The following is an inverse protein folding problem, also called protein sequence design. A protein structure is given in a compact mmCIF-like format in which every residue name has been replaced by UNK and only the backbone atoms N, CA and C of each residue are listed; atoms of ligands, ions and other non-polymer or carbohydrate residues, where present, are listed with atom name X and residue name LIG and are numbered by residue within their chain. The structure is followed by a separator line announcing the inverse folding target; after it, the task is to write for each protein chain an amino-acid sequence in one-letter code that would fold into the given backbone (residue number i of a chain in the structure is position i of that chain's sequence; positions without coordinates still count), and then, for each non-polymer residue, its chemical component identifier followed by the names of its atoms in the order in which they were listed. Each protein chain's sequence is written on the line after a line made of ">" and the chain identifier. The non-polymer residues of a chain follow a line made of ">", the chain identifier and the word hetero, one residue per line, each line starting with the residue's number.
data_IF_483475574310
#
_entry.id   IF_483475574310
#
_cell.length_a   1.000
_cell.length_b   1.000
_cell.length_c   1.000
_cell.angle_alpha   90.00
_cell.angle_beta   90.00
_cell.angle_gamma   90.00
#
_symmetry.space_group_name_H-M   'P 1'
#
loop_
_entity.id
_entity.type
_entity.pdbx_description
1 polymer ?
#
# COMPACT_ATOMS: atom_id res chain seq x y z
N UNK A 1 -1.59 -8.66 -13.52
CA UNK A 1 -1.55 -7.06 -13.66
C UNK A 1 -2.82 -6.71 -13.79
N UNK A 2 -2.93 -5.42 -13.28
CA UNK A 2 -4.30 -4.16 -13.25
C UNK A 2 -4.19 -3.65 -14.24
N UNK A 3 -5.07 -3.26 -14.94
CA UNK A 3 -5.68 -1.89 -15.69
C UNK A 3 -6.65 -1.03 -15.34
N UNK A 4 -6.50 0.00 -15.57
CA UNK A 4 -7.10 1.16 -15.54
C UNK A 4 -8.01 1.78 -17.00
N UNK A 5 -9.31 2.28 -17.39
CA UNK A 5 -9.58 3.25 -18.21
C UNK A 5 -9.29 4.58 -17.63
N UNK A 6 -8.39 5.15 -18.89
CA UNK A 6 -8.26 6.75 -19.10
C UNK A 6 -8.34 7.01 -20.52
N UNK A 7 -9.33 8.24 -20.50
CA UNK A 7 -9.78 8.79 -21.68
C UNK A 7 -10.41 7.53 -22.35
N UNK A 8 -10.06 7.24 -23.55
CA UNK A 8 -10.34 5.78 -24.59
C UNK A 8 -9.69 4.69 -24.33
N UNK A 9 -8.76 4.83 -23.58
CA UNK A 9 -7.35 4.12 -23.79
C UNK A 9 -7.82 3.35 -22.77
N UNK A 10 -7.35 1.64 -22.42
CA UNK A 10 -7.03 0.73 -21.40
C UNK A 10 -5.21 0.83 -21.03
N UNK A 11 -4.78 1.46 -19.80
CA UNK A 11 -3.50 1.35 -19.68
C UNK A 11 -3.28 0.40 -18.68
N UNK A 12 -2.06 -0.02 -17.78
CA UNK A 12 -1.15 -0.39 -16.92
C UNK A 12 -1.62 0.15 -15.78
N UNK A 13 -2.51 -0.18 -14.74
CA UNK A 13 -2.44 0.88 -13.53
C UNK A 13 -1.31 -0.07 -12.59
N UNK A 14 -1.10 -1.17 -11.91
CA UNK A 14 -0.41 -2.01 -11.46
C UNK A 14 0.03 -3.53 -12.19
N UNK A 15 1.14 -3.63 -11.74
CA UNK A 15 1.51 -4.92 -12.05
C UNK A 15 1.96 -5.69 -10.94
N UNK A 16 2.42 -6.73 -11.09
CA UNK A 16 3.12 -7.88 -9.73
C UNK A 16 4.32 -7.80 -10.26
N UNK A 17 5.01 -9.05 -9.19
CA UNK A 17 6.61 -9.33 -9.79
C UNK A 17 6.93 -10.08 -11.20
N UNK A 18 5.98 -10.81 -11.65
CA UNK A 18 5.75 -11.60 -12.71
C UNK A 18 5.63 -10.59 -14.31
N UNK A 19 4.66 -9.61 -13.96
CA UNK A 19 4.70 -8.35 -15.35
C UNK A 19 5.88 -7.50 -15.43
N UNK A 20 6.60 -7.11 -14.03
CA UNK A 20 7.59 -6.20 -13.90
C UNK A 20 9.09 -7.10 -14.47
N UNK A 21 9.24 -8.50 -14.63
CA UNK A 21 10.26 -8.97 -15.07
C UNK A 21 9.83 -9.12 -16.63
N UNK A 22 8.74 -8.88 -17.23
CA UNK A 22 8.61 -8.73 -17.83
C UNK A 22 8.76 -7.61 -18.64
N UNK A 23 9.50 -6.93 -18.34
CA UNK A 23 9.47 -5.10 -18.35
C UNK A 23 8.47 -4.30 -18.85
N UNK A 24 7.31 -4.66 -18.48
CA UNK A 24 6.07 -4.20 -18.87
C UNK A 24 6.07 -2.76 -17.82
N UNK A 25 5.42 -1.56 -18.02
CA UNK A 25 5.71 -0.64 -17.00
C UNK A 25 4.06 0.14 -16.93
N UNK A 26 4.22 0.18 -15.64
CA UNK A 26 2.56 1.16 -15.44
C UNK A 26 2.33 2.64 -16.46
N UNK A 27 0.96 2.72 -16.68
CA UNK A 27 0.95 3.54 -18.37
C UNK A 27 0.99 3.21 -19.56
N UNK A 28 1.54 2.15 -19.18
CA UNK A 28 1.77 1.33 -21.40
C UNK A 28 0.46 0.90 -21.40
N UNK A 29 0.11 1.31 -22.65
CA UNK A 29 -1.26 0.36 -23.55
C UNK A 29 -1.25 -1.11 -23.21
N UNK A 30 -2.80 -1.53 -22.58
CA UNK A 30 -3.08 -2.69 -22.23
C UNK A 30 -2.99 -3.78 -24.09
N UNK A 31 -2.89 -2.81 -25.30
CA UNK A 31 -2.92 -3.63 -26.40
C UNK A 31 -1.24 -3.60 -26.88
N UNK A 32 -0.32 -2.61 -26.25
CA UNK A 32 1.02 -2.62 -26.39
C UNK A 32 1.61 -3.85 -25.79
N UNK A 33 0.99 -4.02 -24.04
CA UNK A 33 1.38 -5.50 -23.43
C UNK A 33 0.95 -6.30 -24.16
N UNK A 34 -0.21 -6.99 -24.41
CA UNK A 34 -0.68 -7.77 -24.91
C UNK A 34 0.03 -8.18 -26.49
N UNK A 35 0.77 -7.67 -27.27
CA UNK A 35 1.51 -7.29 -28.51
C UNK A 35 2.88 -8.05 -27.88
N UNK A 36 3.59 -7.65 -26.75
CA UNK A 36 4.61 -7.87 -25.99
C UNK A 36 4.49 -9.42 -25.66
N UNK A 37 3.32 -9.82 -25.17
CA UNK A 37 3.23 -10.99 -24.15
C UNK A 37 1.48 -11.55 -24.15
N UNK A 38 1.31 -12.36 -25.12
CA UNK A 38 0.19 -12.89 -25.55
C UNK A 38 -0.54 -13.70 -24.19
N UNK A 39 0.48 -14.35 -23.94
CA UNK A 39 -0.42 -14.58 -22.49
C UNK A 39 -0.97 -13.85 -21.06
N UNK A 40 -0.76 -12.72 -20.84
CA UNK A 40 -0.55 -12.05 -19.72
C UNK A 40 -1.64 -11.86 -19.18
N UNK A 41 -2.02 -12.09 -17.75
CA UNK A 41 -3.10 -12.05 -17.21
C UNK A 41 -3.74 -10.55 -16.86
N UNK A 42 -4.57 -10.17 -17.51
CA UNK A 42 -4.97 -8.93 -17.09
C UNK A 42 -6.57 -8.60 -16.16
N UNK A 43 -6.79 -7.83 -15.20
CA UNK A 43 -7.84 -7.94 -14.38
C UNK A 43 -8.12 -6.68 -14.62
N UNK A 44 -9.23 -6.10 -14.69
CA UNK A 44 -9.96 -4.77 -14.18
C UNK A 44 -9.51 -3.76 -13.33
N UNK A 45 -9.33 -2.90 -12.67
CA UNK A 45 -8.79 -2.37 -11.82
C UNK A 45 -10.70 -2.17 -11.25
N UNK A 46 -10.98 -2.39 -9.64
CA UNK A 46 -12.61 -2.24 -8.84
C UNK A 46 -11.98 -0.92 -7.85
N UNK A 47 -11.80 0.18 -8.03
CA UNK A 47 -11.76 1.56 -7.06
C UNK A 47 -12.20 0.76 -5.87
N UNK A 48 -13.45 0.57 -6.09
CA UNK A 48 -14.24 0.31 -4.91
C UNK A 48 -14.46 -1.01 -4.23
N UNK A 49 -14.12 -1.88 -4.60
CA UNK A 49 -13.47 -3.17 -3.79
C UNK A 49 -12.05 -2.70 -3.41
N UNK A 50 -11.26 -2.18 -3.88
CA UNK A 50 -10.05 -1.55 -3.15
C UNK A 50 -10.19 -0.35 -2.02
N UNK A 51 -11.38 0.23 -2.10
CA UNK A 51 -12.00 1.03 -1.03
C UNK A 51 -12.57 0.86 0.14
N UNK A 52 -13.44 -0.71 -0.40
CA UNK A 52 -13.60 -1.17 0.99
C UNK A 52 -12.97 -2.17 1.89
N UNK A 53 -12.17 -2.58 1.09
CA UNK A 53 -10.44 -3.60 1.44
C UNK A 53 -9.65 -2.42 2.37
N UNK A 54 -9.56 -0.78 1.93
CA UNK A 54 -8.85 -0.29 3.10
C UNK A 54 -9.58 -0.05 4.34
N UNK A 55 -11.01 0.16 3.80
CA UNK A 55 -11.66 0.67 4.94
C UNK A 55 -11.88 -0.76 6.32
N UNK A 56 -11.85 -1.88 5.97
CA UNK A 56 -11.55 -3.10 6.43
C UNK A 56 -10.32 -2.99 6.87
N UNK A 57 -9.35 -2.90 6.29
CA UNK A 57 -7.86 -2.71 7.27
C UNK A 57 -7.90 -1.51 7.65
N UNK A 58 -8.43 -0.46 7.86
CA UNK A 58 -8.71 0.71 8.84
C UNK A 58 -9.27 -0.08 10.26
N UNK A 59 -10.49 -0.50 9.74
CA UNK A 59 -11.20 -0.98 11.29
C UNK A 59 -10.23 -1.96 12.16
N UNK A 60 -9.51 -2.57 11.39
CA UNK A 60 -8.59 -3.85 11.89
C UNK A 60 -7.41 -3.07 12.80
N UNK A 61 -7.03 -1.40 12.07
CA UNK A 61 -6.11 -1.09 12.87
C UNK A 61 -6.59 -0.55 14.35
N UNK A 62 -7.63 -0.37 14.24
CA UNK A 62 -8.21 0.20 16.00
C UNK A 62 -7.53 -0.43 16.93
N UNK A 63 -7.28 -1.39 17.15
CA UNK A 63 -6.08 -2.61 17.48
C UNK A 63 -4.77 -1.82 18.21
N UNK A 64 -4.22 -0.90 17.43
CA UNK A 64 -3.28 -0.08 17.87
C UNK A 64 -3.87 1.38 18.45
N UNK A 65 -4.65 1.79 17.61
CA UNK A 65 -5.23 3.42 18.37
C UNK A 65 -6.52 3.38 17.27
N UNK A 66 -7.37 4.28 18.43
CA UNK A 66 -8.71 4.74 18.01
C UNK A 66 -8.66 5.61 16.57
N UNK A 67 -7.55 6.25 16.64
CA UNK A 67 -7.65 7.15 15.36
C UNK A 67 -6.61 7.06 13.97
N UNK A 68 -7.32 6.08 13.18
CA UNK A 68 -6.86 5.43 12.06
C UNK A 68 -7.81 6.45 11.06
N UNK A 69 -7.42 6.61 9.53
CA UNK A 69 -7.37 7.64 8.57
C UNK A 69 -7.00 6.92 7.32
N UNK A 70 -7.93 6.63 6.64
CA UNK A 70 -7.19 6.49 5.21
C UNK A 70 -6.49 7.13 4.13
N UNK A 71 -5.57 6.94 3.70
CA UNK A 71 -4.51 7.58 3.20
C UNK A 71 -4.74 7.56 1.59
N UNK A 72 -5.31 8.29 0.33
CA UNK A 72 -5.47 7.97 -0.64
C UNK A 72 -6.51 6.76 -1.23
N UNK A 73 -5.09 5.84 -2.28
CA UNK A 73 -5.78 4.97 -2.71
C UNK A 73 -5.10 3.29 -1.99
N UNK A 74 -4.71 3.79 -1.55
CA UNK A 74 -3.37 2.77 -1.07
C UNK A 74 -2.67 2.48 0.26
N UNK A 75 -3.27 3.43 1.19
CA UNK A 75 -2.59 3.82 2.34
C UNK A 75 -3.42 3.87 3.77
N UNK A 76 -3.19 3.97 4.58
CA UNK A 76 -3.35 4.41 6.18
C UNK A 76 -2.93 4.85 7.05
N UNK A 77 -3.32 6.22 7.70
CA UNK A 77 -2.43 6.65 8.59
C UNK A 77 -2.97 6.67 10.02
N UNK A 78 -2.16 6.23 10.97
CA UNK A 78 -2.26 5.98 12.27
C UNK A 78 -1.61 6.91 12.75
N UNK A 79 -2.39 7.21 13.96
CA UNK A 79 -1.78 8.30 15.08
C UNK A 79 -1.78 7.79 16.14
N UNK A 80 -0.59 7.02 16.62
CA UNK A 80 -0.70 6.17 17.73
C UNK A 80 0.47 7.41 18.94
N UNK A 81 0.26 7.96 19.28
CA UNK A 81 0.53 8.68 20.20
C UNK A 81 -0.26 8.74 21.51
N UNK A 82 0.85 8.15 22.42
CA UNK A 82 0.19 7.38 23.88
C UNK A 82 0.14 6.25 23.79
N UNK A 83 0.36 5.71 22.56
CA UNK A 83 -0.16 4.10 22.41
C UNK A 83 0.64 3.26 22.27
N UNK A 84 2.07 3.49 21.80
CA UNK A 84 3.14 2.56 21.56
C UNK A 84 3.75 2.08 22.86
N UNK A 85 4.06 2.50 24.09
CA UNK A 85 4.49 2.41 25.25
C UNK A 85 3.21 0.26 25.55
N UNK A 86 2.28 0.51 25.03
CA UNK A 86 1.45 -0.72 25.35
C UNK A 86 2.25 -2.16 24.91
N UNK A 87 2.73 -1.72 23.79
CA UNK A 87 3.55 -2.79 22.77
C UNK A 87 4.66 -2.68 22.95
N UNK A 88 5.27 -1.86 24.10
CA UNK A 88 6.80 -2.09 23.73
C UNK A 88 7.48 -1.33 23.29
N UNK A 89 6.60 -0.18 22.93
CA UNK A 89 7.93 1.18 22.45
C UNK A 89 7.54 0.79 20.64
N UNK A 90 8.02 2.38 20.14
CA UNK A 90 7.53 2.25 18.53
C UNK A 90 8.01 1.28 17.57
N UNK A 91 9.35 1.11 17.96
CA UNK A 91 9.94 -0.01 16.92
C UNK A 91 9.25 -1.77 17.41
N UNK A 92 8.56 -1.37 18.42
CA UNK A 92 8.17 -3.01 18.97
C UNK A 92 6.46 -2.82 18.09
N UNK A 93 5.58 -1.29 18.21
CA UNK A 93 4.84 -1.75 17.71
C UNK A 93 4.46 -1.51 15.76
N UNK A 94 5.60 -1.04 15.49
CA UNK A 94 5.76 -0.57 14.02
C UNK A 94 6.32 -2.83 13.43
N UNK A 95 7.06 -3.46 14.18
CA UNK A 95 7.50 -4.84 13.96
C UNK A 95 6.01 -5.84 14.39
N UNK A 96 5.22 -5.61 14.98
CA UNK A 96 4.00 -6.25 15.26
C UNK A 96 2.85 -6.14 14.12
N UNK A 97 2.75 -4.27 13.86
CA UNK A 97 1.94 -4.15 12.79
C UNK A 97 2.39 -4.73 11.10
N UNK A 98 4.01 -4.40 11.17
CA UNK A 98 4.51 -5.39 9.72
C UNK A 98 4.36 -7.21 9.26
N UNK A 99 4.76 -7.32 10.80
CA UNK A 99 4.17 -8.53 10.85
C UNK A 99 2.81 -9.30 10.49
N UNK A 100 1.96 -8.88 11.26
CA UNK A 100 0.42 -8.73 11.12
C UNK A 100 -0.02 -8.72 9.52
N UNK A 101 0.45 -7.55 8.85
CA UNK A 101 0.29 -7.93 8.00
C UNK A 101 0.51 -8.31 6.89
N UNK A 102 1.81 -8.81 6.88
CA UNK A 102 2.08 -9.99 5.76
C UNK A 102 1.59 -11.53 6.32
N UNK A 103 1.36 -12.06 7.46
CA UNK A 103 0.40 -12.90 7.74
C UNK A 103 -0.90 -12.73 7.65
N UNK A 104 -1.47 -11.74 7.18
CA UNK A 104 -3.08 -11.68 6.92
C UNK A 104 -2.48 -11.66 4.55
N UNK A 105 -1.68 -11.88 4.34
CA UNK A 105 -1.30 -11.70 2.56
C UNK A 105 -1.04 -10.59 2.57
N UNK A 106 -0.76 -9.60 2.86
CA UNK A 106 -0.88 -8.26 2.35
C UNK A 106 1.45 -7.92 2.61
N UNK A 107 1.87 -7.26 1.09
CA UNK A 107 2.95 -6.49 1.40
C UNK A 107 2.81 -5.14 1.42
N UNK A 108 3.34 -4.67 2.98
CA UNK A 108 2.92 -2.98 3.07
C UNK A 108 4.58 -2.98 3.66
N UNK A 109 4.14 -1.05 3.37
CA UNK A 109 5.89 -0.35 3.65
C UNK A 109 4.87 0.43 4.86
N UNK A 110 6.08 0.54 6.22
CA UNK A 110 5.46 1.60 6.84
C UNK A 110 6.44 2.51 7.37
N UNK A 111 5.87 3.94 7.87
CA UNK A 111 7.00 4.65 8.08
C UNK A 111 6.54 5.18 9.65
N UNK A 112 7.02 5.32 10.37
CA UNK A 112 6.84 6.55 12.04
C UNK A 112 7.41 7.86 12.07
N UNK A 113 7.08 8.72 12.27
CA UNK A 113 7.49 10.19 12.80
C UNK A 113 6.53 11.14 13.18
N UNK A 114 7.29 11.73 14.21
CA UNK A 114 6.72 12.92 14.69
C UNK A 114 5.40 13.83 14.39
N UNK A 115 5.78 13.93 12.80
CA UNK A 115 4.67 14.37 12.26
C UNK A 115 4.19 13.38 10.69
N UNK A 116 2.66 13.59 10.66
CA UNK A 116 2.49 12.76 9.17
C UNK A 116 2.82 13.01 8.22
N UNK A 117 3.93 14.28 7.69
CA UNK A 117 4.61 14.51 6.29
C UNK A 117 5.72 13.28 6.25
N UNK A 118 6.51 13.43 7.40
CA UNK A 118 7.86 13.02 7.85
C UNK A 118 7.26 11.14 7.56
N UNK A 119 6.59 10.57 8.15
CA UNK A 119 5.84 8.93 8.39
C UNK A 119 5.50 9.22 6.83
N UNK A 120 4.54 9.69 6.54
CA UNK A 120 4.61 9.46 4.80
C UNK A 120 5.50 8.95 4.00
N UNK A 121 6.57 10.10 4.35
CA UNK A 121 7.80 10.05 3.32
C UNK A 121 8.78 9.07 3.83
N UNK A 122 8.66 8.83 4.83
CA UNK A 122 9.29 7.27 5.38
C UNK A 122 8.87 6.51 4.75
N UNK A 123 7.52 6.10 4.99
CA UNK A 123 7.07 5.11 4.43
C UNK A 123 7.35 4.43 2.76
N UNK A 124 7.23 5.51 1.79
CA UNK A 124 7.00 5.85 0.11
C UNK A 124 8.68 5.73 0.05
N UNK A 125 9.32 6.60 0.59
CA UNK A 125 10.89 6.52 -0.14
C UNK A 125 11.95 6.57 0.55
N UNK A 126 11.77 6.41 2.06
CA UNK A 126 13.00 5.96 2.96
C UNK A 126 13.69 4.57 2.70
N UNK A 127 14.43 4.09 3.39
CA UNK A 127 15.42 2.62 3.70
C UNK A 127 15.07 2.91 4.99
N UNK A 128 14.85 3.71 5.75
CA UNK A 128 14.77 3.92 7.36
C UNK A 128 13.09 4.07 7.79
N UNK A 129 12.35 3.11 8.91
CA UNK A 129 11.22 2.88 8.81
C UNK A 129 10.75 4.01 10.17
N UNK A 130 11.46 4.61 11.16
CA UNK A 130 11.55 4.99 12.27
C UNK A 130 12.29 6.48 12.08
N UNK A 131 11.50 7.63 12.17
CA UNK A 131 12.52 8.95 11.91
C UNK A 131 12.27 9.33 13.14
N UNK A 132 13.36 9.51 13.76
CA UNK A 132 13.45 10.85 15.11
C UNK A 132 12.72 11.37 15.08
N UNK A 133 12.04 12.79 16.22
CA UNK A 133 12.17 13.91 15.77
C UNK A 133 12.93 15.06 16.06
#
# INVERSE_FOLDING_TARGET
>A
MISHRQGNAQRIAALDERAEALHLKRGMGIADARAMHPSIDVVEADPEADRRLLESLADWCDRYTPLVAIDAADGLFLDVTGCTHLFGGERAMLDDILSRFFHQGFDVRAGLAATPGAAWAAARFANDRIVPG
#
